data_IF_400391738712
#
_entry.id   IF_400391738712
#
_cell.length_a   1.000
_cell.length_b   1.000
_cell.length_c   1.000
_cell.angle_alpha   90.00
_cell.angle_beta   90.00
_cell.angle_gamma   90.00
#
_symmetry.space_group_name_H-M   'P 1'
#
loop_
_entity.id
_entity.type
_entity.pdbx_description
1 polymer ?
#
# COMPACT_ATOMS: atom_id res chain seq x y z
N UNK A 1 -34.46 -20.98 -7.34
CA UNK A 1 -32.97 -21.15 -7.46
C UNK A 1 -32.07 -19.63 -7.91
N UNK A 2 -31.99 -19.32 -6.68
CA UNK A 2 -31.52 -17.50 -6.67
C UNK A 2 -30.07 -17.39 -8.07
N UNK A 3 -31.01 -16.24 -8.82
CA UNK A 3 -29.95 -16.06 -9.87
C UNK A 3 -28.16 -15.19 -9.48
N UNK A 4 -27.46 -16.65 -8.90
CA UNK A 4 -25.87 -15.97 -8.77
C UNK A 4 -25.54 -14.62 -9.46
N UNK A 5 -25.81 -13.30 -8.66
CA UNK A 5 -25.08 -11.53 -9.39
C UNK A 5 -23.74 -12.38 -9.76
N UNK A 6 -22.95 -12.77 -11.26
CA UNK A 6 -21.95 -12.75 -11.55
C UNK A 6 -21.06 -11.08 -11.29
N UNK A 7 -20.26 -10.96 -10.86
CA UNK A 7 -19.67 -9.48 -10.13
C UNK A 7 -18.48 -9.48 -11.43
N UNK A 8 -18.33 -7.81 -11.16
CA UNK A 8 -17.43 -7.77 -12.70
C UNK A 8 -15.54 -8.19 -11.75
N UNK A 9 -15.64 -8.11 -10.55
CA UNK A 9 -14.19 -8.55 -9.90
C UNK A 9 -14.44 -10.21 -9.85
N UNK A 10 -15.29 -10.90 -9.81
CA UNK A 10 -15.25 -12.54 -10.25
C UNK A 10 -14.11 -13.34 -10.74
N UNK A 11 -14.18 -12.29 -11.89
CA UNK A 11 -13.33 -12.74 -13.20
C UNK A 11 -12.03 -12.39 -12.87
N UNK A 12 -11.02 -13.24 -13.00
CA UNK A 12 -9.48 -13.15 -11.95
C UNK A 12 -8.41 -11.91 -13.05
N UNK A 13 -8.94 -12.00 -14.29
CA UNK A 13 -8.37 -10.96 -15.64
C UNK A 13 -8.68 -9.53 -15.19
N UNK A 14 -9.77 -9.39 -14.53
CA UNK A 14 -9.59 -7.72 -14.03
C UNK A 14 -9.11 -7.70 -12.39
N UNK A 15 -8.89 -8.78 -11.80
CA UNK A 15 -7.85 -8.14 -10.77
C UNK A 15 -7.11 -8.26 -11.26
N UNK A 16 -6.75 -8.90 -12.08
CA UNK A 16 -4.83 -8.72 -12.82
C UNK A 16 -4.71 -7.95 -13.21
N UNK A 17 -5.29 -6.58 -14.19
CA UNK A 17 -5.80 -5.78 -14.73
C UNK A 17 -5.61 -3.80 -13.70
N UNK A 18 -6.37 -4.86 -12.33
CA UNK A 18 -6.24 -3.41 -11.28
C UNK A 18 -4.74 -3.61 -10.99
N UNK A 19 -4.21 -4.79 -10.50
CA UNK A 19 -3.09 -5.18 -9.99
C UNK A 19 -2.02 -4.58 -10.83
N UNK A 20 -1.86 -4.66 -12.39
CA UNK A 20 -0.68 -4.27 -13.21
C UNK A 20 -0.92 -2.67 -13.20
N UNK A 21 -2.11 -2.24 -13.14
CA UNK A 21 -2.38 -0.78 -13.50
C UNK A 21 -1.89 -0.43 -12.17
N UNK A 22 -1.90 -0.47 -11.18
CA UNK A 22 -1.15 -0.16 -9.77
C UNK A 22 0.04 -0.47 -10.09
N UNK A 23 0.40 -1.33 -10.23
CA UNK A 23 2.27 -1.46 -11.11
C UNK A 23 2.42 -0.26 -11.31
N UNK A 24 2.04 0.05 -12.82
CA UNK A 24 2.37 0.71 -13.78
C UNK A 24 2.63 2.42 -13.38
N UNK A 25 1.23 2.59 -12.29
CA UNK A 25 1.34 3.58 -11.76
C UNK A 25 2.14 4.65 -10.45
N UNK A 26 2.60 3.35 -10.27
CA UNK A 26 4.04 3.06 -9.14
C UNK A 26 5.10 3.55 -9.51
N UNK A 27 5.23 2.97 -10.76
CA UNK A 27 6.45 2.62 -11.43
C UNK A 27 6.75 4.11 -12.61
N UNK A 28 5.31 5.04 -12.46
CA UNK A 28 5.73 6.07 -13.41
C UNK A 28 5.61 6.97 -12.65
N UNK A 29 4.83 7.04 -11.18
CA UNK A 29 5.32 8.07 -10.23
C UNK A 29 6.75 7.54 -9.38
N UNK A 30 7.20 6.78 -9.49
CA UNK A 30 9.07 6.55 -9.34
C UNK A 30 9.62 7.07 -10.55
N UNK A 31 9.26 7.18 -11.78
CA UNK A 31 9.99 7.65 -13.01
C UNK A 31 10.12 8.93 -12.75
N UNK A 32 8.82 9.96 -12.29
CA UNK A 32 8.57 11.01 -11.87
C UNK A 32 9.59 11.52 -10.84
N UNK A 33 9.79 11.00 -9.87
CA UNK A 33 10.45 11.06 -8.93
C UNK A 33 12.13 11.33 -9.30
N UNK A 34 12.58 10.59 -10.39
CA UNK A 34 13.90 10.28 -11.10
C UNK A 34 14.43 11.91 -11.64
N UNK A 35 12.98 12.49 -12.31
CA UNK A 35 13.29 13.41 -13.49
C UNK A 35 13.32 14.50 -12.53
N UNK A 36 12.42 14.74 -11.41
CA UNK A 36 12.53 15.79 -10.68
C UNK A 36 13.79 16.09 -9.59
N UNK A 37 15.21 16.70 -9.76
CA UNK A 37 15.75 16.63 -8.66
C UNK A 37 15.31 17.60 -7.77
N UNK A 38 15.03 16.64 -6.18
CA UNK A 38 14.42 17.64 -5.50
C UNK A 38 15.54 18.11 -4.79
N UNK A 39 15.78 19.34 -4.82
CA UNK A 39 16.60 20.07 -3.71
C UNK A 39 16.53 20.26 -2.36
N UNK A 40 17.15 18.94 -2.02
CA UNK A 40 17.22 18.58 -0.64
C UNK A 40 17.97 19.58 0.67
N UNK A 41 17.51 19.66 1.69
CA UNK A 41 18.32 20.67 2.43
C UNK A 41 19.71 19.98 3.03
N UNK A 42 19.60 18.85 3.04
CA UNK A 42 20.56 18.13 3.46
C UNK A 42 21.17 16.89 2.94
N UNK A 43 22.24 16.56 2.62
CA UNK A 43 23.15 15.70 1.92
C UNK A 43 22.99 14.11 1.19
N UNK A 44 22.14 13.76 2.11
CA UNK A 44 21.69 12.99 1.91
C UNK A 44 20.21 12.55 0.76
N UNK A 45 19.47 13.86 1.18
CA UNK A 45 18.03 13.93 0.16
C UNK A 45 18.57 14.20 -1.30
N UNK A 46 19.82 14.44 -1.57
CA UNK A 46 20.44 14.18 -3.11
C UNK A 46 20.28 12.95 -3.81
N UNK A 47 20.23 11.64 -2.98
CA UNK A 47 19.98 10.54 -3.33
C UNK A 47 19.11 10.21 -4.34
N UNK A 48 19.17 9.53 -5.59
CA UNK A 48 18.48 9.17 -6.05
C UNK A 48 18.16 8.43 -5.86
N UNK A 49 16.06 8.28 -5.86
CA UNK A 49 15.45 7.55 -5.39
C UNK A 49 15.41 7.40 -3.53
N UNK A 50 15.88 8.13 -3.03
CA UNK A 50 15.74 8.33 -1.78
C UNK A 50 13.95 8.81 -1.05
N UNK A 51 13.55 9.41 -1.65
CA UNK A 51 12.11 9.27 -1.25
C UNK A 51 11.17 8.14 -1.65
N UNK A 52 11.21 7.62 -3.11
CA UNK A 52 10.85 6.33 -3.49
C UNK A 52 11.19 5.52 -2.20
N UNK A 53 11.87 5.33 -1.55
CA UNK A 53 12.07 4.25 -0.55
C UNK A 53 12.05 4.68 0.30
N UNK A 54 11.96 5.73 0.99
CA UNK A 54 11.16 6.21 1.97
C UNK A 54 9.86 6.33 2.38
N UNK A 55 9.41 6.60 1.31
CA UNK A 55 7.40 6.58 0.80
C UNK A 55 7.55 4.88 0.84
N UNK A 56 7.74 3.90 0.16
CA UNK A 56 7.80 2.55 0.51
C UNK A 56 7.69 2.02 1.94
N UNK A 57 9.21 2.63 2.61
CA UNK A 57 9.33 2.11 4.05
C UNK A 57 8.31 2.37 4.89
N UNK A 58 7.33 3.95 5.26
CA UNK A 58 6.70 4.43 5.53
C UNK A 58 5.63 3.79 5.07
N UNK A 59 4.97 3.08 4.30
CA UNK A 59 3.81 2.49 4.24
C UNK A 59 4.12 1.08 4.80
N UNK A 60 5.02 0.40 4.43
CA UNK A 60 5.34 -0.70 5.08
C UNK A 60 5.24 -0.90 6.58
N UNK A 61 5.93 0.58 7.24
CA UNK A 61 5.73 0.81 9.02
C UNK A 61 4.96 1.21 8.95
N UNK A 62 3.25 1.73 8.72
CA UNK A 62 2.35 1.75 8.87
C UNK A 62 1.59 0.75 9.17
N UNK A 63 1.70 -0.55 7.95
CA UNK A 63 0.61 -1.39 7.82
C UNK A 63 1.05 -2.46 8.59
N UNK A 64 2.49 -2.52 9.87
CA UNK A 64 3.08 -3.33 11.06
C UNK A 64 2.89 -2.75 11.84
N UNK A 65 3.05 -1.12 12.12
CA UNK A 65 2.26 -0.41 13.42
C UNK A 65 0.73 -0.81 13.37
N UNK A 66 -0.33 -0.91 12.09
CA UNK A 66 -1.55 -0.98 12.85
C UNK A 66 -1.56 -2.71 12.80
N UNK A 67 -0.60 -3.63 12.55
CA UNK A 67 -1.04 -4.79 12.63
C UNK A 67 -0.77 -5.20 14.61
N UNK A 68 0.43 -4.15 14.82
CA UNK A 68 0.60 -4.15 16.60
C UNK A 68 -0.27 -3.89 17.09
N UNK A 69 -0.72 -2.59 16.58
CA UNK A 69 -2.10 -1.96 17.43
C UNK A 69 -3.36 -3.51 17.35
N UNK A 70 -3.35 -3.71 16.32
CA UNK A 70 -4.43 -4.93 16.62
C UNK A 70 -3.97 -6.11 17.28
N UNK A 71 -2.88 -6.24 17.76
CA UNK A 71 -2.67 -7.15 18.68
C UNK A 71 -2.96 -7.03 20.12
N UNK A 72 -2.48 -5.60 20.51
CA UNK A 72 -2.73 -4.98 21.43
C UNK A 72 -4.51 -4.61 21.55
N UNK A 73 -5.03 -4.36 20.91
CA UNK A 73 -6.22 -4.13 21.22
C UNK A 73 -7.61 -5.10 20.54
N UNK A 74 -6.73 -6.32 20.58
CA UNK A 74 -7.30 -7.62 20.59
C UNK A 74 -7.94 -7.92 21.99
N UNK A 75 -9.28 -7.32 22.02
CA UNK A 75 -10.13 -8.21 23.27
C UNK A 75 -10.52 -9.47 23.35
N UNK A 76 -10.63 -10.03 24.46
CA UNK A 76 -10.70 -11.43 24.66
C UNK A 76 -12.23 -11.46 24.33
N UNK A 77 -12.83 -12.29 23.65
CA UNK A 77 -14.18 -12.31 22.97
C UNK A 77 -15.03 -13.04 23.76
N UNK A 78 -14.99 -13.30 24.93
CA UNK A 78 -15.50 -13.14 26.71
C UNK A 78 -16.04 -11.98 27.10
N UNK A 79 -15.95 -11.06 26.06
CA UNK A 79 -15.97 -9.46 27.18
C UNK A 79 -17.52 -9.33 27.18
N UNK A 80 -18.29 -9.53 26.11
CA UNK A 80 -19.80 -9.32 26.21
C UNK A 80 -20.95 -10.79 26.28
N UNK A 81 -19.93 -11.49 26.94
CA UNK A 81 -20.99 -12.84 27.71
C UNK A 81 -21.25 -12.29 29.40
N UNK A 82 -20.07 -11.69 30.13
CA UNK A 82 -20.97 -11.45 31.27
C UNK A 82 -21.71 -9.84 31.43
#
# INVERSE_FOLDING_TARGET
>A
MENEKKYWLDEPRNVDRIFWSLVGLCVLLAAFDLVYPQHGHFFWENWVGFYGVYGFLSCIGLVLLAKLLRMVLKRDENYYER
#
